data_IF_523256536277
#
_entry.id   IF_523256536277
#
_cell.length_a   1.000
_cell.length_b   1.000
_cell.length_c   1.000
_cell.angle_alpha   90.00
_cell.angle_beta   90.00
_cell.angle_gamma   90.00
#
_symmetry.space_group_name_H-M   'P 1'
#
loop_
_entity.id
_entity.type
_entity.pdbx_description
1 polymer ?
#
# COMPACT_ATOMS: atom_id res chain seq x y z
N UNK A 1 -14.79 23.72 26.79
CA UNK A 1 -13.04 22.88 26.92
C UNK A 1 -12.64 23.06 25.28
N UNK A 2 -11.39 24.10 24.91
CA UNK A 2 -11.19 23.77 23.92
C UNK A 2 -10.59 21.90 23.88
N UNK A 3 -10.34 21.11 22.89
CA UNK A 3 -9.81 20.09 22.77
C UNK A 3 -8.72 20.50 21.45
N UNK A 4 -7.48 20.69 22.56
CA UNK A 4 -6.44 21.69 21.30
C UNK A 4 -5.32 20.79 21.84
N UNK A 5 -4.54 19.59 20.58
CA UNK A 5 -3.26 18.66 20.60
C UNK A 5 -2.47 19.57 20.06
N UNK A 6 -1.23 19.62 21.01
CA UNK A 6 -0.01 20.86 20.06
C UNK A 6 0.83 19.66 20.18
N UNK A 7 1.76 18.92 19.20
CA UNK A 7 3.08 18.40 19.71
C UNK A 7 4.16 19.21 19.15
N UNK A 8 4.23 19.99 18.74
CA UNK A 8 5.15 21.08 18.10
C UNK A 8 4.92 21.14 16.23
N UNK A 9 6.43 21.64 15.61
CA UNK A 9 6.14 21.66 14.39
C UNK A 9 6.69 20.26 14.36
N UNK A 10 6.27 19.88 12.96
CA UNK A 10 6.79 18.10 12.31
C UNK A 10 8.23 18.86 11.81
N UNK A 11 8.69 17.44 12.03
CA UNK A 11 9.98 18.11 11.15
C UNK A 11 9.75 17.90 9.14
N UNK A 12 10.66 19.11 9.03
CA UNK A 12 10.24 19.10 7.57
C UNK A 12 10.84 17.98 6.79
N UNK A 13 9.93 17.81 5.53
CA UNK A 13 10.65 16.68 4.51
C UNK A 13 11.73 17.32 3.93
N UNK A 14 12.87 16.58 3.69
CA UNK A 14 14.15 16.69 3.05
C UNK A 14 13.49 17.19 1.77
N UNK A 15 14.76 18.43 0.95
CA UNK A 15 14.47 18.45 -0.27
C UNK A 15 16.28 18.53 -0.64
N UNK A 16 16.31 18.01 -1.92
CA UNK A 16 15.46 17.26 -2.64
C UNK A 16 14.98 16.03 -2.19
N UNK A 17 14.09 15.42 -2.77
CA UNK A 17 13.12 14.14 -2.34
C UNK A 17 13.16 12.79 -3.24
N UNK A 18 12.57 11.92 -2.95
CA UNK A 18 12.26 10.43 -4.18
C UNK A 18 11.57 9.77 -3.24
N UNK A 19 9.95 9.87 -2.74
CA UNK A 19 9.28 8.61 -2.46
C UNK A 19 10.01 7.45 -2.50
N UNK A 20 10.51 6.66 -3.12
CA UNK A 20 10.84 5.61 -3.54
C UNK A 20 12.25 5.18 -2.53
N UNK A 21 13.15 5.91 -3.04
CA UNK A 21 14.04 6.00 -1.99
C UNK A 21 13.92 6.52 -0.85
N UNK A 22 12.84 7.30 -0.08
CA UNK A 22 12.69 7.36 1.24
C UNK A 22 12.43 5.75 1.86
N UNK A 23 11.17 5.19 1.31
CA UNK A 23 10.52 3.99 1.84
C UNK A 23 11.51 2.73 1.85
N UNK A 24 12.69 2.90 1.00
CA UNK A 24 13.54 1.76 0.58
C UNK A 24 14.95 2.45 1.29
N UNK A 25 15.32 3.35 2.09
CA UNK A 25 16.41 3.88 2.68
C UNK A 25 17.05 2.94 3.40
N UNK A 26 16.65 2.01 3.85
CA UNK A 26 17.07 1.22 5.17
C UNK A 26 17.25 -0.21 4.35
N UNK A 27 17.69 -0.14 3.02
CA UNK A 27 17.10 -2.09 2.29
C UNK A 27 19.08 -2.37 2.42
N UNK A 28 19.97 -1.03 1.96
CA UNK A 28 21.18 -1.61 2.56
C UNK A 28 21.77 -2.30 3.59
N UNK A 29 20.91 -1.59 4.69
CA UNK A 29 21.22 -2.37 6.26
C UNK A 29 20.16 -3.57 6.81
N UNK A 30 18.93 -3.63 5.99
CA UNK A 30 18.16 -4.82 6.09
C UNK A 30 18.58 -6.41 5.21
N UNK A 31 19.27 -5.92 4.28
CA UNK A 31 20.11 -6.92 3.47
C UNK A 31 18.86 -8.16 3.06
N UNK A 32 19.02 -8.76 3.47
CA UNK A 32 18.35 -10.40 3.34
C UNK A 32 16.57 -10.23 4.37
N UNK A 33 16.73 -9.47 5.06
CA UNK A 33 15.07 -9.27 5.45
C UNK A 33 14.17 -9.22 4.72
N UNK A 34 12.94 -10.58 4.30
CA UNK A 34 12.01 -10.23 4.18
C UNK A 34 11.82 -8.82 3.98
N UNK A 35 11.48 -8.00 2.62
CA UNK A 35 10.45 -6.95 2.70
C UNK A 35 9.20 -7.00 2.23
N UNK A 36 8.96 -7.69 1.03
CA UNK A 36 7.18 -8.17 0.94
C UNK A 36 7.27 -9.58 0.25
N UNK A 37 6.04 -10.04 0.76
CA UNK A 37 5.90 -10.84 0.26
C UNK A 37 4.57 -11.46 -0.41
N UNK A 38 3.93 -12.06 -1.41
CA UNK A 38 2.92 -12.56 -1.73
C UNK A 38 2.48 -13.73 -1.41
N UNK A 39 1.61 -14.04 -0.35
CA UNK A 39 1.38 -15.39 0.03
C UNK A 39 -0.01 -16.00 0.14
N UNK A 40 -0.21 -17.48 -0.20
CA UNK A 40 -1.31 -18.16 -0.22
C UNK A 40 -1.12 -19.46 0.52
N UNK A 41 -1.75 -20.31 0.87
CA UNK A 41 -1.66 -21.40 2.10
C UNK A 41 -1.18 -22.78 1.75
N UNK A 42 0.03 -22.50 0.09
CA UNK A 42 0.51 -23.42 -0.87
C UNK A 42 1.94 -22.76 -0.60
N UNK A 43 1.80 -21.75 -0.85
CA UNK A 43 3.27 -21.20 -1.65
C UNK A 43 3.28 -19.49 -1.11
N UNK A 44 4.39 -18.91 -0.89
CA UNK A 44 4.79 -17.85 -0.95
C UNK A 44 5.88 -17.40 -1.92
N UNK A 45 5.66 -16.19 -2.56
CA UNK A 45 6.71 -15.41 -3.48
C UNK A 45 6.71 -14.86 -2.96
N UNK A 46 8.63 -14.08 -2.62
CA UNK A 46 8.58 -13.30 -1.42
C UNK A 46 10.08 -12.27 -1.90
N UNK A 47 10.60 -11.19 -1.89
CA UNK A 47 11.61 -10.23 -2.12
C UNK A 47 12.28 -9.88 -0.55
N UNK A 48 13.71 -9.82 -0.39
CA UNK A 48 13.99 -8.92 0.71
C UNK A 48 14.40 -7.74 -0.03
N UNK A 49 14.57 -6.90 1.16
CA UNK A 49 14.91 -5.79 1.30
C UNK A 49 16.11 -5.22 0.02
N UNK A 50 17.04 -5.87 0.10
CA UNK A 50 18.23 -5.81 -1.05
C UNK A 50 17.60 -6.22 -2.75
N UNK A 51 17.16 -7.14 -2.40
CA UNK A 51 16.35 -7.53 -3.56
C UNK A 51 15.28 -7.00 -4.30
N UNK A 52 14.53 -5.93 -3.70
CA UNK A 52 13.54 -4.99 -3.69
C UNK A 52 14.17 -3.78 -4.56
N UNK A 53 15.14 -3.57 -3.36
CA UNK A 53 15.73 -2.37 -3.99
C UNK A 53 16.56 -2.22 -5.43
N UNK A 54 17.39 -3.48 -5.41
CA UNK A 54 17.97 -3.96 -6.53
C UNK A 54 16.43 -4.05 -7.73
N UNK A 55 15.55 -4.40 -7.71
CA UNK A 55 14.50 -4.82 -8.73
C UNK A 55 13.79 -3.47 -9.16
N UNK A 56 13.79 -2.32 -8.25
CA UNK A 56 12.97 -0.80 -8.73
C UNK A 56 13.91 -0.45 -9.61
N UNK A 57 14.79 -0.35 -9.06
CA UNK A 57 15.82 0.57 -10.26
C UNK A 57 16.23 0.29 -11.48
N UNK A 58 16.01 -0.98 -12.00
CA UNK A 58 16.35 -0.96 -13.05
C UNK A 58 14.94 -0.91 -14.44
N UNK A 59 13.47 -0.84 -13.53
CA UNK A 59 13.00 -0.64 -14.10
C UNK A 59 12.41 0.76 -14.42
N UNK A 60 13.09 1.92 -13.45
CA UNK A 60 13.73 3.49 -13.30
C UNK A 60 14.64 3.48 -15.07
N UNK A 61 15.88 2.85 -14.78
CA UNK A 61 16.56 2.80 -16.42
C UNK A 61 16.05 2.67 -17.31
N UNK A 62 15.34 1.16 -17.40
CA UNK A 62 14.73 0.89 -18.66
C UNK A 62 13.58 1.55 -19.23
N UNK A 63 12.57 2.29 -18.51
CA UNK A 63 11.52 3.57 -18.51
C UNK A 63 12.62 4.45 -19.27
N UNK A 64 13.15 4.87 -18.28
CA UNK A 64 14.10 6.17 -19.15
C UNK A 64 14.82 6.35 -20.71
N UNK A 65 15.34 4.76 -20.58
CA UNK A 65 16.08 4.59 -22.16
C UNK A 65 15.00 4.27 -23.25
N UNK A 66 13.55 3.61 -22.68
CA UNK A 66 12.31 3.88 -23.75
C UNK A 66 11.87 5.29 -24.01
N UNK A 67 12.32 6.72 -23.20
CA UNK A 67 12.33 7.66 -23.75
C UNK A 67 10.83 8.24 -22.53
N UNK A 68 10.79 7.69 -21.55
CA UNK A 68 10.18 8.05 -20.26
C UNK A 68 10.31 9.40 -19.69
N UNK A 69 9.45 10.54 -19.52
CA UNK A 69 10.01 11.23 -18.46
C UNK A 69 10.07 11.77 -16.78
N UNK A 70 10.49 12.35 -16.12
CA UNK A 70 9.93 12.77 -14.87
C UNK A 70 8.50 13.65 -15.00
N UNK A 71 7.29 13.04 -14.51
CA UNK A 71 6.00 13.63 -14.82
C UNK A 71 5.33 13.18 -15.22
N UNK A 72 5.50 11.92 -16.41
CA UNK A 72 4.74 11.39 -17.19
C UNK A 72 4.33 10.03 -16.69
N UNK A 73 2.12 9.99 -16.50
CA UNK A 73 1.64 9.19 -16.14
C UNK A 73 1.82 7.59 -16.91
N UNK A 74 1.71 6.98 -15.43
CA UNK A 74 1.75 5.42 -15.93
C UNK A 74 1.01 4.93 -15.26
N UNK A 75 0.10 4.48 -16.43
CA UNK A 75 -1.70 3.53 -15.88
C UNK A 75 -1.33 2.32 -15.45
N UNK A 76 -1.67 1.63 -13.82
CA UNK A 76 -1.08 0.06 -13.88
C UNK A 76 -2.13 -0.64 -13.38
N UNK A 77 -2.14 -1.42 -14.37
CA UNK A 77 -3.18 -2.56 -14.78
C UNK A 77 -2.74 -3.79 -14.29
N UNK A 78 -2.23 -4.32 -12.97
CA UNK A 78 -1.40 -4.48 -12.52
C UNK A 78 -2.50 -5.62 -11.44
N UNK A 79 -2.00 -6.77 -10.86
CA UNK A 79 -2.90 -7.48 -10.09
C UNK A 79 -1.92 -7.25 -8.53
N UNK A 80 -2.45 -8.29 -7.53
CA UNK A 80 -1.62 -8.07 -6.63
C UNK A 80 -0.56 -9.39 -6.32
N UNK A 81 0.49 -9.14 -7.03
CA UNK A 81 1.65 -9.38 -7.37
C UNK A 81 2.72 -8.89 -7.19
N UNK A 82 4.14 -9.53 -6.81
CA UNK A 82 5.34 -9.03 -6.98
C UNK A 82 5.44 -8.03 -7.94
N UNK A 83 5.46 -7.88 -9.16
CA UNK A 83 5.24 -7.14 -10.23
C UNK A 83 4.45 -5.81 -10.12
N UNK A 84 3.94 -5.70 -9.02
CA UNK A 84 3.15 -4.19 -8.64
C UNK A 84 3.99 -3.33 -7.33
N UNK A 85 4.58 -3.92 -6.84
CA UNK A 85 5.61 -2.98 -5.82
C UNK A 85 7.15 -2.38 -6.53
N UNK A 86 7.00 -3.46 -7.10
CA UNK A 86 8.53 -3.26 -8.14
C UNK A 86 8.01 -2.41 -9.35
N UNK A 87 7.29 -2.46 -10.24
CA UNK A 87 6.79 -1.25 -11.12
C UNK A 87 6.36 0.15 -10.08
N UNK A 88 5.85 0.22 -9.41
CA UNK A 88 5.45 0.85 -8.97
C UNK A 88 6.42 2.02 -7.96
N UNK A 89 7.56 1.55 -7.23
CA UNK A 89 8.79 2.30 -6.90
C UNK A 89 9.16 2.62 -8.47
N UNK A 90 10.01 1.31 -9.25
CA UNK A 90 10.48 1.50 -10.23
C UNK A 90 9.75 3.22 -11.07
N UNK A 91 8.47 3.20 -11.09
CA UNK A 91 7.80 4.76 -11.51
C UNK A 91 8.41 5.64 -10.97
N UNK A 92 8.29 5.61 -9.21
CA UNK A 92 8.59 6.75 -8.66
C UNK A 92 10.11 6.95 -8.49
N UNK A 93 11.08 5.92 -8.39
CA UNK A 93 12.47 5.96 -8.47
C UNK A 93 12.69 7.06 -9.91
N UNK A 94 12.10 6.96 -10.74
CA UNK A 94 12.40 7.55 -11.88
C UNK A 94 11.74 8.45 -12.06
N UNK A 95 10.88 9.17 -11.28
CA UNK A 95 10.54 10.49 -11.18
C UNK A 95 8.90 10.64 -11.83
N UNK A 96 8.48 9.14 -12.38
CA UNK A 96 7.17 9.18 -12.88
C UNK A 96 6.14 9.12 -12.04
N UNK A 97 5.17 9.00 -12.87
CA UNK A 97 3.24 9.44 -11.79
C UNK A 97 2.94 7.85 -12.19
N UNK A 98 2.71 6.70 -10.96
CA UNK A 98 1.95 6.39 -11.06
C UNK A 98 0.55 6.00 -10.48
N UNK A 99 -0.21 5.20 -11.37
CA UNK A 99 -1.71 5.53 -11.49
C UNK A 99 -2.23 3.78 -11.21
N UNK A 100 -1.95 3.77 -9.52
CA UNK A 100 -2.72 1.82 -9.26
C UNK A 100 -4.52 2.36 -9.62
N UNK A 101 -4.82 0.93 -10.78
CA UNK A 101 -6.54 1.26 -10.47
C UNK A 101 -6.32 -0.45 -10.12
N UNK A 102 -8.05 -0.90 -9.30
CA UNK A 102 -8.52 -2.00 -9.45
C UNK A 102 -8.23 -2.81 -10.48
N UNK A 103 -7.75 -4.16 -10.24
CA UNK A 103 -7.85 -4.73 -11.09
C UNK A 103 -9.23 -5.38 -11.65
N UNK A 104 -9.99 -4.79 -10.85
CA UNK A 104 -11.57 -4.98 -11.02
C UNK A 104 -12.38 -4.39 -11.41
N UNK A 105 -11.69 -3.38 -12.45
CA UNK A 105 -12.20 -2.52 -13.17
C UNK A 105 -12.89 -2.78 -14.81
N UNK A 106 -13.57 -2.81 -15.10
CA UNK A 106 -14.33 -3.18 -16.71
C UNK A 106 -13.83 -2.11 -17.43
N UNK A 107 -13.03 -3.31 -18.74
CA UNK A 107 -13.01 -1.92 -19.86
C UNK A 107 -13.31 -0.58 -20.13
N UNK A 108 -14.58 -0.51 -20.21
CA UNK A 108 -14.98 1.17 -20.29
C UNK A 108 -15.18 1.93 -19.37
N UNK A 109 -14.61 1.10 -17.88
CA UNK A 109 -14.26 2.21 -16.65
C UNK A 109 -13.02 2.53 -16.95
N UNK A 110 -11.97 1.36 -16.85
CA UNK A 110 -10.72 1.91 -17.74
C UNK A 110 -10.41 2.66 -18.84
N UNK A 111 -11.22 2.49 -19.76
CA UNK A 111 -11.27 3.96 -21.18
C UNK A 111 -11.27 5.12 -20.44
N UNK A 112 -11.99 5.58 -19.38
CA UNK A 112 -12.62 6.85 -19.04
C UNK A 112 -11.11 6.91 -17.80
N UNK A 113 -10.47 6.50 -17.46
CA UNK A 113 -9.30 6.27 -16.77
C UNK A 113 -8.54 7.32 -17.69
N UNK A 114 -8.41 6.70 -18.64
CA UNK A 114 -6.89 6.70 -20.07
C UNK A 114 -7.60 8.36 -20.47
N UNK A 115 -8.80 8.38 -21.40
CA UNK A 115 -9.35 9.74 -21.49
C UNK A 115 -9.46 10.73 -20.53
N UNK A 116 -9.07 10.59 -19.20
CA UNK A 116 -9.17 11.45 -18.62
C UNK A 116 -7.56 12.25 -18.22
N UNK A 117 -6.89 11.30 -17.80
CA UNK A 117 -5.56 10.83 -17.31
C UNK A 117 -4.91 11.42 -18.54
N UNK A 118 -4.69 10.63 -19.62
CA UNK A 118 -4.21 10.64 -20.62
C UNK A 118 -2.48 9.84 -20.42
N UNK A 119 -2.33 8.77 -19.80
CA UNK A 119 -1.44 8.04 -19.40
C UNK A 119 -0.41 7.99 -20.90
N UNK A 120 0.91 7.79 -20.20
CA UNK A 120 2.10 8.06 -21.12
C UNK A 120 2.20 6.03 -21.94
N UNK A 121 1.72 5.14 -20.92
CA UNK A 121 1.62 3.72 -20.95
C UNK A 121 0.97 3.23 -20.10
N UNK A 122 0.68 2.09 -20.42
CA UNK A 122 -0.19 1.40 -19.60
C UNK A 122 0.80 0.27 -18.71
N UNK A 123 0.86 -0.29 -17.92
CA UNK A 123 1.65 -1.67 -17.28
C UNK A 123 0.57 -2.45 -17.03
N UNK A 124 0.93 -3.25 -18.14
CA UNK A 124 -0.61 -4.59 -18.69
C UNK A 124 -0.20 -5.92 -18.47
N UNK A 125 -0.73 -6.97 -17.20
CA UNK A 125 -1.13 -7.76 -16.90
C UNK A 125 -1.81 -8.11 -17.72
N UNK A 126 -1.58 -9.50 -18.69
CA UNK A 126 -2.74 -10.34 -19.29
C UNK A 126 -3.88 -10.45 -18.77
N UNK A 127 -3.90 -10.89 -17.23
CA UNK A 127 -5.12 -11.44 -16.66
C UNK A 127 -5.69 -10.51 -15.99
N UNK A 128 -5.43 -9.00 -16.23
CA UNK A 128 -6.12 -7.97 -15.99
C UNK A 128 -6.73 -7.23 -16.89
N UNK A 129 -8.14 -7.01 -16.87
CA UNK A 129 -8.69 -6.07 -17.94
C UNK A 129 -8.28 -4.71 -18.14
N UNK A 130 -7.98 -4.14 -19.58
CA UNK A 130 -7.49 -2.98 -19.88
C UNK A 130 -8.40 -2.66 -21.11
N UNK A 131 -7.97 -0.94 -21.44
CA UNK A 131 -8.88 -0.48 -22.59
C UNK A 131 -7.91 0.49 -23.89
N UNK A 132 -8.09 0.43 -25.08
CA UNK A 132 -7.40 1.31 -25.57
C UNK A 132 -7.20 2.49 -25.51
N UNK A 133 -6.22 3.12 -26.18
CA UNK A 133 -6.22 4.72 -26.18
C UNK A 133 -4.57 5.14 -25.25
N UNK A 134 -4.06 4.06 -25.12
CA UNK A 134 -2.72 4.61 -24.93
C UNK A 134 -1.87 3.14 -25.13
N UNK A 135 -0.43 3.33 -25.28
CA UNK A 135 0.38 2.10 -25.42
C UNK A 135 1.01 1.13 -24.37
N UNK A 136 0.85 0.27 -24.81
CA UNK A 136 0.73 -0.97 -23.49
C UNK A 136 2.04 -1.48 -23.43
N UNK A 137 2.89 -1.53 -21.93
CA UNK A 137 3.79 -2.50 -21.81
C UNK A 137 3.29 -3.55 -20.97
N UNK A 138 3.67 -4.81 -21.67
CA UNK A 138 3.12 -6.41 -20.92
C UNK A 138 4.30 -6.59 -19.77
N UNK A 139 3.72 -7.45 -19.18
CA UNK A 139 4.60 -7.75 -17.72
C UNK A 139 6.22 -8.48 -18.26
N UNK A 140 6.07 -9.17 -19.43
CA UNK A 140 7.48 -9.73 -19.99
C UNK A 140 8.19 -8.74 -19.97
N UNK A 141 7.96 -7.87 -20.85
CA UNK A 141 9.06 -6.38 -21.09
C UNK A 141 9.14 -5.70 -19.46
N UNK A 142 8.20 -5.38 -18.58
CA UNK A 142 8.62 -4.89 -17.38
C UNK A 142 9.15 -5.85 -16.53
N UNK A 143 9.30 -7.34 -16.87
CA UNK A 143 10.26 -8.16 -15.92
C UNK A 143 11.47 -7.51 -16.92
N UNK A 144 11.39 -7.82 -17.76
CA UNK A 144 12.95 -7.19 -18.71
C UNK A 144 13.15 -6.29 -18.19
N UNK A 145 13.39 -5.31 -17.70
CA UNK A 145 13.48 -4.27 -17.39
C UNK A 145 13.94 -4.26 -15.66
N UNK A 146 13.83 -5.18 -15.21
CA UNK A 146 14.46 -5.42 -13.81
C UNK A 146 15.79 -5.71 -13.73
N UNK A 147 16.45 -6.25 -15.51
CA UNK A 147 17.94 -6.71 -15.49
C UNK A 147 18.51 -5.30 -16.11
N UNK A 148 17.91 -4.25 -16.34
CA UNK A 148 18.84 -3.25 -16.92
C UNK A 148 19.61 -2.66 -15.52
N UNK A 149 20.55 -1.94 -15.83
CA UNK A 149 21.92 -1.24 -14.83
C UNK A 149 20.98 -0.27 -14.05
N UNK A 150 21.22 -0.32 -12.46
CA UNK A 150 20.82 0.28 -11.71
C UNK A 150 20.62 2.49 -12.20
N UNK A 151 19.52 2.29 -11.55
CA UNK A 151 19.32 4.50 -12.04
C UNK A 151 19.77 4.87 -10.85
N UNK A 152 19.83 6.26 -10.99
CA UNK A 152 20.20 7.36 -9.76
C UNK A 152 18.81 8.02 -9.88
N UNK A 153 18.41 7.87 -8.66
CA UNK A 153 17.01 8.09 -8.41
C UNK A 153 16.66 9.95 -8.76
N UNK A 154 15.39 9.91 -9.68
CA UNK A 154 15.39 11.20 -9.57
C UNK A 154 15.08 11.83 -8.36
N UNK A 155 15.76 12.72 -8.46
CA UNK A 155 15.79 13.97 -6.66
C UNK A 155 14.80 14.82 -7.58
N UNK A 156 14.04 15.37 -6.37
CA UNK A 156 13.68 16.95 -6.84
C UNK A 156 12.81 17.33 -5.84
N UNK A 157 11.59 18.10 -6.16
CA UNK A 157 10.48 19.08 -4.97
C UNK A 157 10.18 17.77 -4.29
N UNK A 158 9.92 18.03 -3.27
CA UNK A 158 8.97 17.21 -2.70
C UNK A 158 7.39 17.46 -2.99
N UNK A 159 7.32 18.85 -3.22
CA UNK A 159 5.69 18.86 -3.61
C UNK A 159 5.39 18.68 -4.90
N UNK A 160 6.33 17.90 -5.74
CA UNK A 160 5.99 17.24 -7.37
C UNK A 160 5.12 16.63 -7.42
N UNK A 161 4.54 16.07 -7.99
CA UNK A 161 3.12 15.18 -8.20
C UNK A 161 4.19 13.75 -7.91
N UNK A 162 3.80 12.66 -6.81
CA UNK A 162 4.45 11.38 -7.02
C UNK A 162 3.32 10.24 -7.59
N UNK A 163 2.55 10.52 -7.07
CA UNK A 163 1.50 9.32 -7.82
C UNK A 163 -0.11 9.95 -7.48
N UNK A 164 -0.77 8.87 -8.32
CA UNK A 164 -2.35 9.32 -8.46
C UNK A 164 -3.20 8.05 -7.70
N UNK A 165 -4.18 8.53 -6.76
CA UNK A 165 -5.19 7.41 -6.52
C UNK A 165 -6.31 7.90 -7.04
N UNK A 166 -6.65 6.65 -8.19
CA UNK A 166 -8.49 6.98 -8.49
C UNK A 166 -9.52 6.10 -7.70
N UNK A 167 -10.20 7.09 -6.84
CA UNK A 167 -11.52 7.28 -6.39
C UNK A 167 -12.72 6.86 -6.71
N UNK A 168 -13.58 5.98 -6.24
CA UNK A 168 -14.75 5.76 -6.38
C UNK A 168 -16.13 7.48 -6.26
N UNK A 169 -15.24 8.09 -6.03
CA UNK A 169 -15.98 9.35 -5.31
C UNK A 169 -17.12 9.26 -4.78
N UNK A 170 -17.59 10.49 -3.53
CA UNK A 170 -19.31 9.97 -2.98
C UNK A 170 -20.08 10.39 -3.68
N UNK A 171 -19.82 11.11 -5.18
CA UNK A 171 -20.83 11.51 -5.85
C UNK A 171 -21.57 10.87 -6.97
N UNK A 172 -20.81 9.41 -6.60
CA UNK A 172 -20.76 8.09 -7.73
C UNK A 172 -20.17 8.43 -9.15
N UNK A 173 -18.93 9.77 -9.41
CA UNK A 173 -18.23 10.33 -10.24
C UNK A 173 -16.51 9.89 -9.62
N UNK A 174 -15.75 8.64 -9.82
CA UNK A 174 -14.66 8.48 -10.10
C UNK A 174 -13.88 10.03 -10.28
N UNK A 175 -12.62 10.21 -8.99
CA UNK A 175 -11.61 11.60 -8.60
C UNK A 175 -10.57 10.64 -9.04
N UNK A 176 -9.68 11.45 -9.93
CA UNK A 176 -8.32 11.20 -9.83
C UNK A 176 -7.56 12.27 -8.38
N UNK A 177 -6.68 11.34 -7.20
CA UNK A 177 -6.40 12.55 -6.07
C UNK A 177 -4.83 12.30 -6.39
N UNK A 178 -4.51 13.60 -6.43
CA UNK A 178 -2.73 13.60 -6.54
C UNK A 178 -2.14 13.26 -5.53
N UNK A 179 -1.39 12.43 -5.34
CA UNK A 179 -0.54 12.91 -3.98
C UNK A 179 1.03 13.48 -4.33
N UNK A 180 1.30 14.66 -3.58
CA UNK A 180 2.96 14.64 -3.58
C UNK A 180 3.77 13.70 -3.34
N UNK A 181 5.45 13.87 -3.57
CA UNK A 181 6.31 12.67 -2.73
C UNK A 181 6.64 12.97 -1.53
N UNK A 182 6.27 13.98 -0.86
CA UNK A 182 6.40 14.21 0.53
C UNK A 182 4.46 13.42 1.64
N UNK A 183 4.26 12.99 0.90
CA UNK A 183 3.43 12.28 1.20
C UNK A 183 3.73 11.42 2.11
N UNK A 184 4.51 10.57 1.86
CA UNK A 184 4.59 9.32 2.43
C UNK A 184 5.71 9.92 4.01
N UNK A 185 6.14 10.89 3.63
CA UNK A 185 6.79 11.54 4.87
C UNK A 185 6.27 12.08 5.65
N UNK A 186 4.83 12.09 5.51
CA UNK A 186 3.47 13.04 6.57
C UNK A 186 3.29 11.87 7.12
N UNK A 187 3.40 10.68 6.55
CA UNK A 187 2.46 9.65 7.38
C UNK A 187 3.36 8.85 8.71
N UNK A 188 4.38 9.39 8.94
CA UNK A 188 5.47 8.70 10.05
C UNK A 188 4.65 9.13 11.51
N UNK A 189 3.77 9.90 11.27
CA UNK A 189 3.00 10.59 12.19
C UNK A 189 2.27 9.61 12.50
N UNK A 190 1.62 8.49 11.80
CA UNK A 190 0.92 7.47 12.05
C UNK A 190 1.29 5.79 12.51
N UNK A 191 3.10 6.21 12.55
CA UNK A 191 3.83 5.03 12.72
C UNK A 191 3.36 4.62 14.30
N UNK A 192 3.54 5.25 15.34
CA UNK A 192 3.03 5.55 16.27
C UNK A 192 1.77 5.59 16.81
N UNK A 193 0.85 6.47 16.31
CA UNK A 193 -0.35 6.75 17.03
C UNK A 193 -1.15 6.09 16.11
N UNK A 194 -0.92 5.22 15.24
CA UNK A 194 -2.29 4.46 14.65
C UNK A 194 -1.80 2.89 14.89
N UNK A 195 -0.88 2.53 14.14
CA UNK A 195 -0.25 1.59 13.49
C UNK A 195 0.47 0.84 14.81
N UNK A 196 1.14 1.38 16.20
CA UNK A 196 2.21 0.90 16.80
C UNK A 196 3.10 0.39 15.88
N UNK A 197 3.84 0.92 14.94
CA UNK A 197 4.66 -0.06 13.71
C UNK A 197 6.03 -0.44 13.88
N UNK A 198 6.74 -1.20 14.17
CA UNK A 198 7.77 -0.97 14.37
C UNK A 198 8.51 -2.41 13.12
N UNK A 199 9.93 -2.79 13.40
CA UNK A 199 10.95 -2.82 12.22
C UNK A 199 10.90 -4.61 12.20
N UNK A 200 10.15 -4.84 13.80
CA UNK A 200 10.11 -6.31 14.06
C UNK A 200 8.76 -6.77 13.42
N UNK A 201 7.42 -6.01 12.88
CA UNK A 201 6.84 -6.51 12.90
C UNK A 201 6.41 -7.10 11.58
N UNK A 202 5.78 -8.13 10.80
CA UNK A 202 5.13 -8.89 10.06
C UNK A 202 3.86 -8.03 9.87
N UNK A 203 3.14 -7.18 8.56
CA UNK A 203 1.88 -6.86 8.43
C UNK A 203 1.31 -7.36 7.21
N UNK A 204 0.21 -8.12 7.54
CA UNK A 204 -0.70 -8.45 6.08
C UNK A 204 -1.71 -7.44 6.64
N UNK A 205 -1.44 -7.53 5.14
CA UNK A 205 -2.62 -5.82 4.79
C UNK A 205 -3.95 -6.59 3.58
N UNK A 206 -5.62 -7.00 3.69
CA UNK A 206 -6.20 -7.77 2.69
C UNK A 206 -6.88 -6.71 1.81
N UNK A 207 -6.43 -5.31 1.66
CA UNK A 207 -6.88 -4.73 0.13
C UNK A 207 -6.03 -4.90 -0.81
N UNK A 208 -6.65 -4.50 -1.95
CA UNK A 208 -6.01 -4.38 -3.01
C UNK A 208 -5.38 -2.93 -3.38
N UNK A 209 -4.16 -2.83 -4.04
CA UNK A 209 -3.15 -2.01 -4.37
C UNK A 209 -3.07 -0.74 -4.80
N UNK A 210 -4.83 -0.31 -5.07
CA UNK A 210 -5.83 0.72 -5.69
C UNK A 210 -5.99 1.58 -4.70
N UNK A 211 -5.67 1.58 -3.31
CA UNK A 211 -6.67 2.13 -2.63
C UNK A 211 -5.03 2.93 -1.36
N UNK A 212 -5.07 4.05 -1.21
CA UNK A 212 -4.18 4.86 -0.45
C UNK A 212 -4.04 4.14 0.75
N UNK A 213 -4.95 3.35 1.81
CA UNK A 213 -5.20 2.81 3.00
C UNK A 213 -3.98 1.47 2.54
N UNK A 214 -4.12 0.96 1.56
CA UNK A 214 -3.58 -0.65 1.11
C UNK A 214 -1.93 0.03 1.12
N UNK A 215 -1.97 0.65 -0.24
CA UNK A 215 -0.42 1.52 -0.78
C UNK A 215 0.47 2.16 0.59
N UNK A 216 -0.16 2.77 1.46
CA UNK A 216 0.48 3.11 2.72
C UNK A 216 0.70 1.90 3.62
N UNK A 217 -0.42 1.28 4.53
CA UNK A 217 -0.31 0.85 5.72
C UNK A 217 0.53 -0.90 5.18
N UNK A 218 0.10 -1.37 4.01
CA UNK A 218 0.28 -2.62 3.40
C UNK A 218 1.85 -2.71 2.79
N UNK A 219 2.34 -1.37 2.40
CA UNK A 219 3.75 -1.27 1.74
C UNK A 219 4.04 -0.53 2.20
N UNK A 220 4.20 1.38 1.84
CA UNK A 220 5.14 1.74 2.11
C UNK A 220 5.38 2.31 3.72
N UNK A 221 4.65 2.20 4.46
CA UNK A 221 4.85 2.26 5.84
C UNK A 221 5.62 1.26 6.34
N UNK A 222 5.61 0.03 6.26
CA UNK A 222 6.05 -1.11 6.42
C UNK A 222 7.65 -1.02 6.35
N UNK A 223 7.82 -0.66 4.98
CA UNK A 223 9.05 -0.24 3.80
C UNK A 223 9.91 0.96 5.09
N UNK A 224 9.21 2.03 5.18
CA UNK A 224 10.08 2.92 5.50
C UNK A 224 10.89 2.46 7.29
N UNK A 225 9.78 1.71 7.84
CA UNK A 225 9.99 1.63 9.15
C UNK A 225 11.37 0.19 9.34
N UNK A 226 10.75 -1.02 8.05
CA UNK A 226 12.23 -1.74 8.04
C UNK A 226 11.24 -2.98 8.40
N UNK A 227 9.93 -2.92 8.66
CA UNK A 227 9.13 -4.30 8.60
C UNK A 227 8.58 -5.08 7.12
N UNK A 228 8.43 -6.43 7.56
CA UNK A 228 7.81 -7.18 6.39
C UNK A 228 6.41 -7.04 5.86
N UNK A 229 5.84 -6.91 4.67
CA UNK A 229 4.95 -6.71 4.31
C UNK A 229 4.34 -7.75 3.65
N UNK A 230 3.11 -8.33 4.12
CA UNK A 230 2.25 -9.50 3.14
C UNK A 230 1.47 -9.37 2.72
N UNK A 231 1.10 -10.03 1.35
CA UNK A 231 0.15 -9.86 0.58
C UNK A 231 -0.80 -10.92 0.50
N UNK A 232 -1.89 -11.29 0.52
CA UNK A 232 -2.67 -12.30 -0.01
C UNK A 232 -2.69 -11.80 -1.28
N UNK A 233 -2.55 -13.52 -1.92
CA UNK A 233 -2.24 -13.78 -3.26
C UNK A 233 -3.64 -13.39 -4.11
N UNK A 234 -3.62 -12.56 -5.25
CA UNK A 234 -4.83 -12.98 -6.19
C UNK A 234 -5.72 -13.71 -5.86
N UNK A 235 -7.10 -13.96 -5.76
CA UNK A 235 -8.19 -14.95 -5.79
C UNK A 235 -8.29 -15.44 -3.52
N UNK A 236 -7.19 -14.91 -3.03
CA UNK A 236 -7.06 -15.47 -1.68
C UNK A 236 -8.79 -14.87 -1.26
N UNK A 237 -9.63 -15.97 -0.81
CA UNK A 237 -10.81 -16.04 -0.39
C UNK A 237 -10.42 -14.94 1.36
N UNK A 238 -12.12 -14.37 1.82
CA UNK A 238 -11.34 -14.05 3.14
C UNK A 238 -11.21 -14.98 4.65
N UNK A 239 -11.98 -15.94 4.09
CA UNK A 239 -11.83 -17.42 5.02
C UNK A 239 -10.76 -17.75 5.31
N UNK A 240 -9.71 -17.58 4.28
CA UNK A 240 -8.23 -18.20 4.02
C UNK A 240 -7.65 -17.26 4.93
N UNK A 241 -7.94 -16.21 5.47
CA UNK A 241 -6.86 -14.86 5.97
C UNK A 241 -6.56 -15.22 7.25
N UNK A 242 -7.16 -15.87 8.13
CA UNK A 242 -6.87 -16.37 9.16
C UNK A 242 -5.79 -17.36 9.55
N UNK A 243 -5.65 -18.27 8.38
CA UNK A 243 -4.43 -18.97 8.18
C UNK A 243 -3.30 -19.21 7.77
N UNK A 244 -3.42 -17.70 6.66
CA UNK A 244 -1.92 -16.94 6.42
C UNK A 244 -1.83 -16.33 7.55
N UNK A 245 -2.22 -15.90 8.43
CA UNK A 245 -1.91 -14.63 9.46
C UNK A 245 -1.38 -15.97 10.59
N UNK A 246 -1.68 -16.75 10.82
CA UNK A 246 -1.18 -17.93 11.49
C UNK A 246 0.03 -18.89 10.75
N UNK A 247 0.45 -18.87 9.56
CA UNK A 247 1.77 -19.97 8.91
C UNK A 247 2.91 -18.33 8.65
N UNK A 248 2.43 -17.07 8.35
CA UNK A 248 3.40 -16.45 7.70
C UNK A 248 3.82 -15.39 9.78
N UNK A 249 2.84 -16.02 10.55
CA UNK A 249 3.30 -14.90 12.06
C UNK A 249 3.15 -13.57 12.02
N UNK A 250 1.86 -13.63 11.24
CA UNK A 250 1.60 -12.24 11.34
C UNK A 250 1.29 -10.97 12.63
N UNK A 251 2.11 -10.04 12.59
CA UNK A 251 1.77 -9.10 14.16
C UNK A 251 1.01 -8.17 13.67
N UNK A 252 0.62 -8.09 12.60
CA UNK A 252 -0.28 -6.74 12.54
C UNK A 252 -1.72 -7.31 11.31
N UNK A 253 -2.62 -7.33 11.59
CA UNK A 253 -3.48 -7.77 10.70
C UNK A 253 -4.35 -6.38 10.15
N UNK A 254 -4.20 -6.02 8.92
CA UNK A 254 -4.66 -4.45 8.20
C UNK A 254 -5.90 -4.87 7.31
N UNK A 255 -7.59 -4.32 7.49
CA UNK A 255 -8.27 -4.78 6.51
C UNK A 255 -9.67 -4.02 6.85
N UNK A 256 -10.74 -3.39 5.42
CA UNK A 256 -11.81 -2.87 5.82
C UNK A 256 -12.70 -3.92 6.78
N UNK A 257 -13.31 -3.20 7.39
CA UNK A 257 -14.62 -4.25 8.53
C UNK A 257 -15.50 -5.06 7.83
N UNK A 258 -15.58 -5.06 6.29
CA UNK A 258 -16.30 -5.58 6.02
C UNK A 258 -15.66 -7.58 5.87
N UNK A 259 -14.09 -7.34 5.82
CA UNK A 259 -13.41 -8.39 5.82
C UNK A 259 -13.36 -9.40 7.00
N UNK A 260 -13.12 -9.05 8.05
CA UNK A 260 -13.26 -8.90 9.76
C UNK A 260 -14.47 -10.07 9.97
N UNK A 261 -15.69 -9.34 8.92
CA UNK A 261 -17.10 -9.72 9.13
C UNK A 261 -17.05 -11.23 8.54
N UNK A 262 -16.62 -11.09 7.00
CA UNK A 262 -16.51 -12.19 6.48
C UNK A 262 -15.45 -13.03 7.15
N UNK A 263 -14.31 -13.12 7.57
CA UNK A 263 -13.27 -14.07 8.40
C UNK A 263 -14.26 -14.85 9.39
N UNK A 264 -15.17 -13.69 10.47
CA UNK A 264 -15.31 -14.16 11.54
C UNK A 264 -16.85 -15.11 11.00
N UNK A 265 -17.54 -14.97 9.76
CA UNK A 265 -18.81 -15.24 9.45
C UNK A 265 -18.86 -16.96 8.98
N UNK A 266 -17.73 -16.39 7.76
CA UNK A 266 -17.42 -18.18 7.17
C UNK A 266 -16.71 -18.82 7.65
N UNK A 267 -15.57 -18.11 8.41
CA UNK A 267 -14.28 -19.28 8.78
C UNK A 267 -14.00 -19.73 10.17
N UNK A 268 -13.10 -20.81 10.43
CA UNK A 268 -12.98 -20.82 12.05
C UNK A 268 -11.66 -20.50 12.04
N UNK A 269 -11.37 -19.11 13.02
CA UNK A 269 -10.02 -18.73 12.71
C UNK A 269 -8.95 -19.33 14.13
N UNK A 270 -8.00 -19.83 13.30
CA UNK A 270 -6.59 -20.09 14.51
C UNK A 270 -6.68 -19.55 15.70
N UNK A 271 -5.76 -20.31 16.67
CA UNK A 271 -5.01 -19.61 17.16
C UNK A 271 -4.16 -18.38 16.60
N UNK A 272 -3.80 -17.13 16.70
CA UNK A 272 -2.78 -16.21 16.43
C UNK A 272 -1.92 -15.95 17.39
N UNK A 273 -1.06 -17.10 17.94
CA UNK A 273 -0.56 -15.94 19.20
C UNK A 273 1.15 -14.87 18.76
N UNK A 274 0.97 -14.62 17.71
CA UNK A 274 1.66 -13.36 16.91
C UNK A 274 0.98 -12.08 16.66
N UNK A 275 -0.31 -12.52 16.78
CA UNK A 275 -0.77 -11.42 16.28
C UNK A 275 -1.42 -10.48 17.49
N UNK A 276 -0.75 -8.68 17.50
CA UNK A 276 -0.75 -8.14 18.03
C UNK A 276 -2.12 -7.43 18.66
N UNK A 277 -2.10 -6.65 17.55
CA UNK A 277 -3.56 -6.43 17.16
C UNK A 277 -4.47 -5.85 15.40
N UNK A 278 -5.51 -5.88 15.05
CA UNK A 278 -5.72 -5.07 14.07
C UNK A 278 -6.02 -4.35 14.15
N UNK A 279 -5.55 -3.64 12.64
CA UNK A 279 -6.16 -2.38 12.00
C UNK A 279 -7.30 -2.18 10.89
N UNK A 280 -8.06 -1.13 11.04
CA UNK A 280 -9.04 -1.08 9.99
C UNK A 280 -9.17 0.60 9.93
N UNK A 281 -10.03 0.67 8.39
CA UNK A 281 -10.55 2.25 7.57
C UNK A 281 -11.00 1.57 6.92
N UNK A 282 -11.50 2.82 6.15
CA UNK A 282 -12.69 3.10 5.57
C UNK A 282 -13.84 3.12 5.60
N UNK A 283 -14.45 2.16 6.65
CA UNK A 283 -15.96 2.69 6.93
C UNK A 283 -15.85 2.13 8.41
N UNK A 284 -16.90 2.84 9.48
CA UNK A 284 -16.71 2.26 10.82
C UNK A 284 -16.98 1.11 10.89
N UNK A 285 -16.02 0.41 12.10
CA UNK A 285 -16.34 -0.96 11.83
C UNK A 285 -17.65 -0.79 13.20
N UNK A 286 -18.45 -1.92 13.17
CA UNK A 286 -19.52 -1.85 14.33
C UNK A 286 -19.30 -2.63 15.71
N UNK A 287 -19.58 -1.77 17.09
CA UNK A 287 -18.89 -2.45 18.11
C UNK A 287 -19.17 -3.87 18.12
N UNK A 288 -20.17 -4.77 17.75
CA UNK A 288 -20.71 -5.66 17.84
C UNK A 288 -19.18 -6.77 16.93
N UNK A 289 -18.61 -6.30 15.94
CA UNK A 289 -17.53 -6.91 15.25
C UNK A 289 -16.53 -6.74 16.07
N UNK A 290 -15.96 -5.83 16.83
CA UNK A 290 -15.02 -5.85 17.43
C UNK A 290 -14.95 -6.85 18.47
N UNK A 291 -16.23 -6.92 19.35
CA UNK A 291 -16.68 -7.73 20.75
C UNK A 291 -15.79 -9.16 19.71
N UNK A 292 -16.60 -9.54 18.61
CA UNK A 292 -16.95 -10.93 18.19
C UNK A 292 -15.11 -10.98 17.66
N UNK A 293 -14.42 -10.14 17.45
CA UNK A 293 -12.93 -10.46 16.52
C UNK A 293 -12.74 -10.42 18.21
N UNK A 294 -12.39 -9.77 18.98
CA UNK A 294 -11.71 -9.70 20.42
C UNK A 294 -12.13 -10.91 20.94
N UNK A 295 -13.28 -11.67 20.71
CA UNK A 295 -13.33 -13.01 21.79
C UNK A 295 -12.92 -13.97 21.01
N UNK A 296 -12.64 -13.86 19.35
CA UNK A 296 -11.96 -14.83 18.65
C UNK A 296 -10.67 -15.24 18.78
N UNK A 297 -9.64 -13.81 18.70
CA UNK A 297 -8.28 -13.72 18.84
C UNK A 297 -7.58 -13.52 19.73
N UNK A 298 -8.31 -12.67 20.82
CA UNK A 298 -7.82 -12.05 21.86
C UNK A 298 -6.93 -10.55 21.82
N UNK A 299 -7.23 -10.24 20.42
CA UNK A 299 -6.81 -8.87 19.74
C UNK A 299 -8.01 -7.92 19.70
N UNK A 300 -7.11 -6.49 19.77
CA UNK A 300 -8.11 -5.35 19.54
C UNK A 300 -7.82 -5.39 18.29
N UNK A 301 -8.90 -4.05 17.52
CA UNK A 301 -8.82 -3.74 16.56
C UNK A 301 -8.90 -2.21 16.50
N UNK A 302 -7.31 -1.12 16.49
CA UNK A 302 -7.25 0.31 16.21
C UNK A 302 -8.09 0.77 14.92
N UNK A 303 -9.17 1.24 14.78
CA UNK A 303 -9.69 2.19 13.51
C UNK A 303 -8.86 3.54 13.56
N UNK A 304 -9.28 4.16 12.14
CA UNK A 304 -8.62 4.90 11.66
C UNK A 304 -9.87 5.86 10.52
N UNK A 305 -10.04 6.69 10.80
CA UNK A 305 -10.97 7.98 10.07
C UNK A 305 -9.99 8.93 8.82
N UNK A 306 -9.75 8.44 8.04
CA UNK A 306 -9.56 9.27 6.88
C UNK A 306 -9.71 9.48 5.77
N UNK A 307 -8.93 9.85 4.19
CA UNK A 307 -9.69 10.16 2.92
C UNK A 307 -8.73 9.92 1.94
N UNK A 308 -8.69 9.23 0.48
CA UNK A 308 -7.93 9.34 -0.16
C UNK A 308 -7.10 10.82 -0.35
N UNK A 309 -7.36 11.57 -0.15
CA UNK A 309 -6.80 13.03 -0.39
C UNK A 309 -5.96 13.51 0.87
N UNK A 310 -6.24 12.85 2.01
CA UNK A 310 -5.11 13.45 3.38
C UNK A 310 -4.84 12.29 4.22
N UNK A 311 -5.22 10.56 3.55
CA UNK A 311 -4.53 9.78 4.57
C UNK A 311 -5.58 9.83 5.75
N UNK A 312 -4.71 9.63 6.86
CA UNK A 312 -5.51 9.27 8.51
C UNK A 312 -5.54 10.48 9.05
N UNK A 313 -6.45 11.12 9.83
CA UNK A 313 -6.59 12.26 10.39
C UNK A 313 -6.79 12.20 12.18
N UNK A 314 -7.35 11.27 11.76
CA UNK A 314 -8.42 10.85 13.90
C UNK A 314 -7.96 8.73 13.55
N UNK A 315 -7.60 8.69 14.48
CA UNK A 315 -7.40 7.07 14.84
C UNK A 315 -7.17 6.90 16.44
N UNK A 316 -6.88 5.43 17.03
CA UNK A 316 -6.47 5.02 18.13
C UNK A 316 -5.44 4.08 18.36
N UNK A 317 -4.57 4.07 18.69
CA UNK A 317 -3.56 3.25 18.90
C UNK A 317 -3.32 2.23 19.89
N UNK A 318 -2.27 1.29 19.87
CA UNK A 318 -2.29 0.63 21.49
C UNK A 318 -1.77 1.81 22.57
N UNK A 319 -0.93 2.52 22.47
CA UNK A 319 -0.43 4.02 23.15
C UNK A 319 -1.39 4.70 23.55
N UNK A 320 -2.66 4.74 22.53
CA UNK A 320 -3.57 5.97 22.76
C UNK A 320 -4.95 5.33 22.64
N UNK A 321 -5.52 4.35 23.67
CA UNK A 321 -6.82 3.74 23.25
C UNK A 321 -8.21 4.98 23.12
N UNK A 322 -8.81 4.85 22.52
CA UNK A 322 -9.96 5.63 22.37
C UNK A 322 -11.17 5.15 23.38
N UNK A 323 -11.77 6.45 23.57
CA UNK A 323 -13.11 5.74 24.14
C UNK A 323 -14.11 4.56 23.72
N UNK A 324 -14.85 4.04 24.59
CA UNK A 324 -15.78 3.26 23.48
C UNK A 324 -16.65 3.87 22.48
N UNK A 325 -16.73 4.06 21.53
CA UNK A 325 -17.99 4.65 20.30
C UNK A 325 -17.12 5.64 20.24
N UNK A 326 -15.94 6.23 20.39
CA UNK A 326 -14.98 6.83 19.50
C UNK A 326 -14.06 6.22 18.86
N UNK A 327 -13.50 7.33 17.64
CA UNK A 327 -12.62 7.00 16.91
C UNK A 327 -11.09 7.10 17.28
N UNK A 328 -11.15 7.75 17.82
CA UNK A 328 -9.83 8.42 18.51
C UNK A 328 -10.16 9.79 19.46
N UNK A 329 -8.67 10.20 19.61
CA UNK A 329 -8.77 11.27 20.38
C UNK A 329 -7.73 12.31 19.66
#
# INVERSE_FOLDING_TARGET
MLSLFDTGPFTRCPSPFNLAGHVLARAEALGDKTAVAVVSERAAAAMSYAALRAADQGPATGLAQAGFSPGDIVLMRLGNTLDFPIAYLGALAGGLVPVPTSPTLTEPEVARVIAELRPRVVLHDPDVATASGAPHLGLHTLRALRDCSPATLHQGDPDRLGYIVYTSGTSGQPRAVGHAHRAIWARQMMFRHWYGLTDADTVLHAGAFNWTYTLGTGLMDPWTVGATALIPAPGTEPEALGALLQAHKATIFAAAPGVYRQMLDRGTLPDLPHLRHGLSAGEKMPSALHTRWTAATGTQVFEAYGMSECSTFVSSSPETPCPAAALGR
#
